data_IF_737629362960
#
_entry.id   IF_737629362960
#
_cell.length_a   1.000
_cell.length_b   1.000
_cell.length_c   1.000
_cell.angle_alpha   90.00
_cell.angle_beta   90.00
_cell.angle_gamma   90.00
#
_symmetry.space_group_name_H-M   'P 1'
#
loop_
_entity.id
_entity.type
_entity.pdbx_description
1 polymer ?
#
# COMPACT_ATOMS: atom_id res chain seq x y z
N UNK A 1 -2.39 21.82 -60.84
CA UNK A 1 -2.60 22.13 -59.42
C UNK A 1 -3.50 20.64 -59.31
N UNK A 2 -3.39 19.34 -58.73
CA UNK A 2 -4.49 18.87 -58.29
C UNK A 2 -5.19 18.89 -57.36
N UNK A 3 -6.51 19.15 -57.11
CA UNK A 3 -7.03 19.51 -55.52
C UNK A 3 -7.30 17.61 -55.19
N UNK A 4 -6.45 17.51 -54.09
CA UNK A 4 -6.80 16.06 -52.90
C UNK A 4 -7.89 16.56 -51.95
N UNK A 5 -8.74 15.71 -52.40
CA UNK A 5 -9.91 15.80 -51.55
C UNK A 5 -9.72 14.79 -50.06
N UNK A 6 -9.39 15.69 -48.80
CA UNK A 6 -9.49 14.38 -47.86
C UNK A 6 -10.70 14.62 -47.11
N UNK A 7 -11.58 12.91 -47.03
CA UNK A 7 -12.52 12.63 -46.36
C UNK A 7 -12.31 12.05 -45.34
N UNK A 8 -12.63 12.43 -43.93
CA UNK A 8 -12.89 11.18 -43.35
C UNK A 8 -14.68 11.05 -43.21
N UNK A 9 -14.94 9.51 -43.32
CA UNK A 9 -16.14 9.55 -43.52
C UNK A 9 -16.36 8.86 -42.03
N UNK A 10 -16.69 9.07 -41.15
CA UNK A 10 -17.51 8.41 -40.03
C UNK A 10 -18.60 7.70 -40.48
N UNK A 11 -18.73 6.41 -40.49
CA UNK A 11 -19.82 5.02 -40.44
C UNK A 11 -21.48 5.34 -40.57
N UNK A 12 -22.00 6.64 -41.48
CA UNK A 12 -23.17 7.03 -41.74
C UNK A 12 -23.82 7.68 -43.11
N UNK A 13 -23.10 7.42 -43.90
CA UNK A 13 -23.67 7.95 -45.85
C UNK A 13 -22.85 7.14 -46.43
N UNK A 14 -23.52 5.53 -46.15
CA UNK A 14 -23.05 4.44 -47.29
C UNK A 14 -24.76 3.82 -47.50
N UNK A 15 -25.23 5.05 -47.93
CA UNK A 15 -26.70 4.33 -48.70
C UNK A 15 -26.84 4.65 -50.05
N UNK A 16 -26.29 5.78 -50.63
CA UNK A 16 -26.69 6.82 -51.46
C UNK A 16 -25.62 6.62 -52.73
N UNK A 17 -24.85 5.17 -52.77
CA UNK A 17 -23.95 5.24 -54.33
C UNK A 17 -23.93 3.53 -54.62
N UNK A 18 -25.31 2.87 -55.56
CA UNK A 18 -25.69 2.03 -56.15
C UNK A 18 -25.83 2.68 -56.82
N UNK A 19 -25.26 2.91 -57.74
CA UNK A 19 -24.60 3.06 -59.57
C UNK A 19 -24.18 3.09 -60.27
N UNK A 20 -22.48 2.81 -59.86
CA UNK A 20 -21.44 2.52 -60.72
C UNK A 20 -20.56 0.93 -61.16
N UNK A 21 -21.44 0.48 -61.78
CA UNK A 21 -20.92 -0.91 -62.09
C UNK A 21 -19.61 -1.09 -62.55
N UNK A 22 -18.45 -1.81 -62.08
CA UNK A 22 -16.91 -1.74 -62.56
C UNK A 22 -15.93 -1.04 -62.17
N UNK A 23 -16.02 0.33 -61.50
CA UNK A 23 -15.06 0.60 -60.22
C UNK A 23 -14.53 -0.42 -59.19
N UNK A 24 -13.38 -0.66 -59.72
CA UNK A 24 -12.84 -1.23 -58.52
C UNK A 24 -12.34 -0.02 -57.14
N UNK A 25 -13.19 0.09 -56.56
CA UNK A 25 -13.31 0.78 -55.28
C UNK A 25 -12.11 0.42 -54.27
N UNK A 26 -10.52 0.66 -54.77
CA UNK A 26 -9.13 0.37 -53.52
C UNK A 26 -9.53 1.28 -52.74
N UNK A 27 -9.86 0.98 -51.19
CA UNK A 27 -9.85 1.45 -50.14
C UNK A 27 -8.86 1.40 -49.83
N UNK A 28 -7.65 2.36 -49.48
CA UNK A 28 -6.66 2.09 -49.40
C UNK A 28 -6.51 3.33 -47.57
N UNK A 29 -6.26 2.41 -46.70
CA UNK A 29 -6.28 3.32 -45.33
C UNK A 29 -5.01 3.19 -45.17
N UNK A 30 -5.03 4.27 -44.60
CA UNK A 30 -3.31 4.89 -44.10
C UNK A 30 -2.66 4.21 -43.07
N UNK A 31 -1.45 3.85 -43.05
CA UNK A 31 -0.89 3.01 -42.13
C UNK A 31 -0.96 3.74 -40.96
N UNK A 32 -1.12 2.68 -39.55
CA UNK A 32 -1.48 3.41 -38.42
C UNK A 32 -1.04 2.18 -37.25
N UNK A 33 -0.73 2.63 -36.22
CA UNK A 33 -0.33 1.90 -35.33
C UNK A 33 -1.49 2.01 -33.69
N UNK A 34 -2.04 0.92 -33.12
CA UNK A 34 -2.84 1.41 -32.54
C UNK A 34 -2.50 0.29 -31.03
N UNK A 35 -3.41 0.70 -29.93
CA UNK A 35 -3.14 -0.42 -28.53
C UNK A 35 -4.45 -1.27 -28.63
N UNK A 36 -4.13 -2.72 -28.71
CA UNK A 36 -5.12 -3.79 -28.42
C UNK A 36 -5.96 -3.88 -27.63
N UNK A 37 -5.79 -2.71 -26.34
CA UNK A 37 -6.97 -2.71 -25.19
C UNK A 37 -6.89 -1.65 -24.47
N UNK A 38 -7.82 -0.94 -24.02
CA UNK A 38 -7.87 0.26 -23.47
C UNK A 38 -7.68 0.40 -21.83
N UNK A 39 -7.85 -0.82 -21.18
CA UNK A 39 -7.85 -1.43 -19.88
C UNK A 39 -7.50 -2.32 -19.32
N UNK A 40 -6.86 -2.81 -18.28
CA UNK A 40 -7.01 -4.11 -17.67
C UNK A 40 -7.32 -3.93 -15.76
N UNK A 41 -8.06 -4.57 -15.88
CA UNK A 41 -7.97 -5.13 -13.80
C UNK A 41 -7.18 -5.84 -13.49
N UNK A 42 -5.68 -6.04 -12.71
CA UNK A 42 -5.61 -7.11 -12.85
C UNK A 42 -5.13 -6.91 -10.99
N UNK A 43 -4.88 -8.30 -10.43
CA UNK A 43 -4.31 -8.53 -9.07
C UNK A 43 -2.99 -8.43 -9.03
N UNK A 44 -2.11 -7.95 -7.73
CA UNK A 44 -0.98 -7.76 -8.17
C UNK A 44 -0.42 -9.21 -7.57
N UNK A 45 -0.96 -10.19 -7.70
CA UNK A 45 -0.55 -11.72 -7.85
C UNK A 45 -0.69 -12.35 -9.27
N UNK A 46 -1.61 -11.37 -10.01
CA UNK A 46 -1.38 -11.73 -11.80
C UNK A 46 -0.63 -11.91 -12.39
N UNK A 47 1.08 -11.79 -11.98
CA UNK A 47 2.29 -12.34 -12.39
C UNK A 47 2.23 -11.77 -13.95
N UNK A 48 2.20 -12.06 -14.86
CA UNK A 48 2.15 -11.44 -16.24
C UNK A 48 1.52 -10.81 -17.37
N UNK A 49 1.43 -9.87 -17.77
CA UNK A 49 0.22 -8.62 -17.96
C UNK A 49 1.00 -8.07 -19.36
N UNK A 50 0.16 -8.46 -20.90
CA UNK A 50 0.16 -7.91 -21.96
C UNK A 50 -0.51 -7.12 -22.31
N UNK A 51 0.61 -5.48 -22.99
CA UNK A 51 -0.64 -5.18 -24.03
C UNK A 51 -0.19 -5.05 -25.46
N UNK A 52 -0.86 -5.46 -26.29
CA UNK A 52 -0.66 -5.14 -27.71
C UNK A 52 -0.25 -4.12 -28.25
N UNK A 53 0.70 -3.98 -29.48
CA UNK A 53 0.77 -2.89 -29.75
C UNK A 53 0.53 -3.40 -31.32
N UNK A 54 -0.43 -2.87 -32.04
CA UNK A 54 -0.82 -3.18 -32.94
C UNK A 54 -0.42 -2.50 -34.78
N UNK A 55 0.78 -2.44 -35.32
CA UNK A 55 1.03 -1.84 -36.47
C UNK A 55 0.11 -2.24 -37.76
N UNK A 56 -0.92 -1.60 -38.37
CA UNK A 56 -1.54 -1.97 -39.69
C UNK A 56 -1.07 -1.18 -41.52
N UNK A 57 -1.35 -1.99 -42.68
CA UNK A 57 -0.91 -1.35 -43.47
C UNK A 57 0.50 -0.51 -43.70
N UNK A 58 1.59 -1.02 -42.86
CA UNK A 58 2.73 -0.33 -43.06
C UNK A 58 3.27 -0.75 -44.33
N UNK A 59 3.50 -0.12 -44.99
CA UNK A 59 4.71 0.17 -46.39
C UNK A 59 5.88 0.62 -46.41
N UNK A 60 6.44 1.07 -45.14
CA UNK A 60 7.79 1.02 -44.82
C UNK A 60 7.61 0.24 -43.47
N UNK A 61 8.94 0.49 -42.73
CA UNK A 61 9.32 0.21 -41.08
C UNK A 61 8.77 1.44 -40.41
N UNK A 62 8.24 0.96 -39.05
CA UNK A 62 7.57 2.00 -37.91
C UNK A 62 8.49 2.03 -36.86
N UNK A 63 9.09 2.94 -36.16
CA UNK A 63 9.22 2.96 -34.95
C UNK A 63 8.02 3.85 -34.24
N UNK A 64 7.54 3.53 -32.96
CA UNK A 64 6.77 3.57 -32.02
C UNK A 64 7.19 3.89 -30.61
N UNK A 65 6.90 5.62 -30.32
CA UNK A 65 7.37 5.70 -29.03
C UNK A 65 6.25 6.07 -28.28
N UNK A 66 6.16 5.37 -26.87
CA UNK A 66 5.44 5.24 -26.33
C UNK A 66 5.50 6.15 -24.09
N UNK A 67 4.82 6.63 -23.25
CA UNK A 67 4.84 6.88 -22.32
C UNK A 67 4.75 6.06 -21.31
N UNK A 68 4.97 5.81 -20.51
CA UNK A 68 4.09 5.33 -18.93
C UNK A 68 4.05 6.92 -17.69
N UNK A 69 3.14 6.59 -17.08
CA UNK A 69 2.76 7.57 -15.98
C UNK A 69 1.85 6.92 -15.20
N UNK A 70 1.48 7.54 -14.11
CA UNK A 70 0.84 6.54 -12.83
C UNK A 70 1.46 6.67 -11.80
N UNK A 71 0.42 6.28 -10.46
CA UNK A 71 1.24 6.30 -8.96
C UNK A 71 1.77 4.77 -8.83
N UNK A 72 1.63 3.72 -10.00
CA UNK A 72 2.52 2.82 -10.09
C UNK A 72 4.24 3.18 -10.58
N UNK A 73 4.59 2.68 -9.56
CA UNK A 73 6.01 2.56 -9.52
C UNK A 73 6.71 1.15 -10.13
N UNK A 74 7.59 1.60 -11.02
CA UNK A 74 8.23 0.71 -11.52
C UNK A 74 9.69 0.22 -10.72
N UNK A 75 9.96 -1.40 -10.45
CA UNK A 75 10.46 -2.24 -9.25
C UNK A 75 10.01 -2.15 -7.85
N UNK A 76 8.62 -1.49 -7.81
CA UNK A 76 7.69 -2.02 -6.61
C UNK A 76 6.84 -2.53 -6.94
N UNK A 77 5.79 -1.96 -7.97
CA UNK A 77 4.75 -2.65 -8.47
C UNK A 77 4.06 -3.22 -9.86
N UNK A 78 5.70 -3.07 -10.63
CA UNK A 78 6.02 -3.80 -11.66
C UNK A 78 7.09 -3.71 -12.00
N UNK A 79 7.80 -4.98 -12.96
CA UNK A 79 9.22 -5.00 -13.84
C UNK A 79 8.51 -4.98 -15.24
N UNK A 80 9.66 -4.39 -16.46
CA UNK A 80 9.29 -4.17 -17.51
C UNK A 80 10.65 -5.37 -18.04
N UNK A 81 10.54 -5.94 -19.18
CA UNK A 81 11.85 -6.46 -19.63
C UNK A 81 12.47 -6.01 -20.59
N UNK A 82 11.68 -4.68 -21.21
CA UNK A 82 12.40 -3.62 -22.04
C UNK A 82 11.22 -2.63 -21.90
N UNK A 83 12.20 -1.81 -21.00
CA UNK A 83 11.61 0.17 -21.07
C UNK A 83 12.64 0.96 -21.60
N UNK A 84 12.33 0.58 -22.98
CA UNK A 84 13.49 1.48 -24.24
C UNK A 84 12.04 3.00 -24.30
N UNK A 85 10.90 2.39 -23.84
CA UNK A 85 9.83 3.51 -24.44
C UNK A 85 9.81 3.69 -26.04
N UNK A 86 10.04 2.31 -26.47
CA UNK A 86 10.21 2.55 -28.43
C UNK A 86 10.22 0.93 -28.41
N UNK A 87 8.75 0.80 -29.63
CA UNK A 87 9.10 -0.73 -30.02
C UNK A 87 9.04 0.07 -32.12
N UNK A 88 9.79 -0.91 -32.19
CA UNK A 88 10.23 -0.80 -33.87
C UNK A 88 9.24 -2.52 -34.26
N UNK A 89 8.65 -1.62 -35.74
CA UNK A 89 7.92 -3.11 -36.60
C UNK A 89 8.36 -2.76 -37.97
N UNK A 90 9.10 -4.14 -38.64
CA UNK A 90 9.38 -3.81 -39.97
C UNK A 90 8.62 -4.07 -40.87
N UNK A 91 7.38 -4.70 -40.79
CA UNK A 91 5.71 -4.52 -41.50
C UNK A 91 4.98 -4.68 -40.49
N UNK A 92 4.16 -4.74 -41.13
CA UNK A 92 2.57 -4.99 -40.55
C UNK A 92 2.50 -5.99 -39.51
N UNK A 93 2.01 -5.92 -38.02
CA UNK A 93 1.83 -6.97 -37.01
C UNK A 93 1.56 -6.00 -35.58
N UNK A 94 1.99 -7.41 -34.70
CA UNK A 94 1.60 -7.21 -33.63
C UNK A 94 2.92 -7.17 -32.58
N UNK A 95 3.40 -6.37 -31.39
CA UNK A 95 3.77 -6.52 -30.64
C UNK A 95 3.82 -6.41 -29.23
N UNK A 96 4.39 -6.95 -27.88
CA UNK A 96 3.62 -6.93 -26.98
C UNK A 96 4.64 -6.31 -26.01
N UNK A 97 3.76 -5.06 -24.90
CA UNK A 97 4.53 -4.66 -23.90
C UNK A 97 4.01 -5.47 -22.89
N UNK A 98 5.52 -6.02 -21.79
CA UNK A 98 5.03 -7.02 -20.90
C UNK A 98 5.47 -6.26 -19.64
N UNK A 99 4.52 -6.66 -18.80
CA UNK A 99 4.40 -5.82 -17.28
C UNK A 99 4.30 -7.41 -16.11
N UNK A 100 5.61 -7.17 -15.91
CA UNK A 100 5.43 -8.44 -14.67
C UNK A 100 5.31 -7.84 -13.16
N UNK A 101 3.93 -7.91 -12.74
CA UNK A 101 3.35 -7.08 -12.05
C UNK A 101 4.13 -8.10 -10.60
N UNK A 102 4.36 -6.98 -9.60
CA UNK A 102 5.21 -7.35 -8.57
C UNK A 102 4.24 -7.68 -7.33
N UNK A 103 4.11 -9.05 -6.95
CA UNK A 103 3.37 -9.47 -5.80
C UNK A 103 3.73 -8.91 -3.88
N UNK A 104 3.48 -8.16 -3.57
CA UNK A 104 3.79 -8.11 -1.81
C UNK A 104 3.10 -8.90 -0.89
N UNK A 105 3.12 -9.67 -0.67
CA UNK A 105 2.07 -11.53 0.17
C UNK A 105 2.64 -10.41 1.63
N UNK A 106 1.60 -10.29 1.98
CA UNK A 106 0.73 -9.80 3.58
C UNK A 106 1.21 -8.17 3.39
N UNK A 107 1.47 -7.33 2.65
CA UNK A 107 1.63 -5.95 2.64
C UNK A 107 0.85 -5.16 2.09
N UNK A 108 -0.28 -4.50 2.46
CA UNK A 108 -1.35 -3.56 2.11
C UNK A 108 -0.25 -2.46 1.80
N UNK A 109 0.00 -2.46 0.45
CA UNK A 109 0.32 -0.99 -0.30
C UNK A 109 -1.24 -0.31 -0.93
N UNK A 110 -2.24 -0.73 -1.57
CA UNK A 110 -3.09 0.12 -1.71
C UNK A 110 -3.35 0.10 -3.45
N UNK A 111 -3.79 -0.01 -3.92
CA UNK A 111 -4.63 0.09 -5.42
C UNK A 111 -3.42 0.85 -6.04
N UNK A 112 -2.51 0.63 -7.20
CA UNK A 112 -1.55 1.42 -7.70
C UNK A 112 -2.09 1.63 -9.41
N UNK A 113 -2.13 2.49 -10.19
CA UNK A 113 -2.73 2.40 -11.46
C UNK A 113 -1.56 2.47 -12.23
N UNK A 114 -1.30 2.62 -13.66
CA UNK A 114 -0.66 2.64 -14.55
C UNK A 114 -1.10 3.44 -16.00
N UNK A 115 -0.62 4.12 -17.12
CA UNK A 115 -1.26 4.29 -17.99
C UNK A 115 0.10 4.42 -19.21
N UNK A 116 -0.02 3.60 -20.06
CA UNK A 116 0.46 4.06 -20.99
C UNK A 116 0.09 4.67 -21.96
N UNK A 117 0.41 5.24 -23.15
CA UNK A 117 0.15 6.05 -24.08
C UNK A 117 1.14 5.78 -25.22
N UNK A 118 0.46 5.85 -26.61
CA UNK A 118 1.17 6.25 -27.94
C UNK A 118 2.09 7.75 -27.71
N UNK A 119 3.17 7.85 -27.65
CA UNK A 119 3.82 9.38 -27.69
C UNK A 119 3.55 9.94 -29.20
N UNK A 120 4.44 8.87 -30.12
CA UNK A 120 4.71 9.51 -31.76
C UNK A 120 4.84 8.41 -32.26
N UNK A 121 4.86 8.45 -33.40
CA UNK A 121 4.98 7.41 -34.74
C UNK A 121 6.07 8.01 -35.63
N UNK A 122 6.37 7.16 -36.81
CA UNK A 122 7.10 7.42 -37.98
C UNK A 122 6.10 8.31 -38.90
N UNK A 123 6.82 9.08 -39.32
CA UNK A 123 6.67 10.09 -40.50
C UNK A 123 5.52 9.17 -41.39
N UNK A 124 3.76 9.77 -41.86
CA UNK A 124 3.14 9.06 -42.69
C UNK A 124 2.47 7.55 -42.12
N UNK A 125 2.94 7.65 -40.62
CA UNK A 125 1.47 6.77 -40.11
C UNK A 125 0.92 7.38 -39.12
N UNK A 126 0.07 7.25 -38.70
CA UNK A 126 -1.20 7.34 -37.82
C UNK A 126 -1.24 6.66 -36.59
N UNK A 127 -1.92 7.61 -35.22
CA UNK A 127 -1.95 7.12 -34.36
C UNK A 127 -3.73 6.64 -34.56
N UNK A 128 -3.93 5.74 -34.03
CA UNK A 128 -5.17 5.10 -33.97
C UNK A 128 -5.80 5.13 -32.99
N UNK A 129 -7.19 4.74 -32.97
CA UNK A 129 -8.51 5.63 -31.68
C UNK A 129 -8.28 4.96 -31.14
N UNK A 130 -7.77 4.00 -30.13
CA UNK A 130 -6.99 3.38 -29.02
C UNK A 130 -5.45 3.67 -29.16
N UNK A 131 -4.90 4.93 -28.43
CA UNK A 131 -4.39 5.61 -28.08
C UNK A 131 -3.42 5.32 -26.84
N UNK A 132 -3.95 4.96 -25.93
CA UNK A 132 -3.69 5.03 -24.84
C UNK A 132 -4.43 3.60 -23.86
N UNK A 133 -4.09 3.22 -22.60
CA UNK A 133 -4.26 1.97 -21.87
C UNK A 133 -3.80 1.89 -20.51
N UNK A 134 -5.29 2.06 -19.58
CA UNK A 134 -4.84 1.99 -18.51
C UNK A 134 -5.27 0.47 -17.71
N UNK A 135 -4.01 0.62 -16.81
CA UNK A 135 -3.96 -0.94 -16.14
C UNK A 135 -4.46 -0.53 -14.65
N UNK A 136 -5.24 -0.80 -13.63
CA UNK A 136 -5.56 -0.79 -12.15
C UNK A 136 -4.80 -2.30 -11.50
N UNK A 137 -3.54 -2.56 -11.22
CA UNK A 137 -3.12 -3.25 -10.10
C UNK A 137 -3.66 -3.27 -8.47
N UNK A 138 -4.85 -3.69 -8.30
CA UNK A 138 -5.74 -4.06 -7.20
C UNK A 138 -4.50 -4.98 -6.27
N UNK A 139 -4.35 -4.43 -5.22
CA UNK A 139 -3.70 -4.99 -3.69
C UNK A 139 -4.47 -6.24 -3.15
N UNK A 140 -4.25 -7.49 -2.92
CA UNK A 140 -5.21 -8.50 -2.50
C UNK A 140 -4.91 -8.47 -1.15
N UNK A 141 -4.13 -7.86 -0.47
CA UNK A 141 -4.00 -7.90 1.43
C UNK A 141 -4.61 -7.06 1.61
N UNK A 142 -4.73 -7.69 3.55
CA UNK A 142 -5.87 -7.25 4.09
C UNK A 142 -5.24 -6.09 4.58
N UNK A 143 -5.89 -4.54 4.78
CA UNK A 143 -5.42 -3.42 5.44
C UNK A 143 -5.76 -3.66 6.84
N UNK A 144 -4.69 -3.27 7.28
CA UNK A 144 -5.06 -3.27 9.00
C UNK A 144 -5.67 -1.91 9.22
N UNK A 145 -6.78 -2.43 10.42
CA UNK A 145 -7.65 -1.77 10.77
C UNK A 145 -7.20 -0.53 12.49
N UNK A 146 -6.24 0.27 11.82
CA UNK A 146 -5.99 0.74 13.34
C UNK A 146 -6.95 1.37 14.24
N UNK A 147 -8.19 1.35 13.79
CA UNK A 147 -9.13 1.97 14.97
C UNK A 147 -9.53 1.33 15.88
N UNK A 148 -8.65 -0.23 16.05
CA UNK A 148 -9.19 -0.79 17.62
C UNK A 148 -7.82 -0.57 18.09
N UNK A 149 -7.10 0.09 17.73
CA UNK A 149 -5.67 0.49 18.23
C UNK A 149 -5.74 1.58 18.70
N UNK A 150 -5.57 2.85 18.03
CA UNK A 150 -5.31 4.15 18.07
C UNK A 150 -6.87 4.68 19.22
N UNK A 151 -6.02 5.75 19.73
CA UNK A 151 -6.82 7.00 20.32
C UNK A 151 -6.61 6.63 21.53
N UNK A 152 -7.94 7.50 22.39
CA UNK A 152 -7.88 7.75 23.93
C UNK A 152 -8.82 6.44 24.39
N UNK A 153 -8.01 5.44 25.31
CA UNK A 153 -8.67 4.35 26.18
C UNK A 153 -8.49 4.96 27.92
N UNK A 154 -9.42 4.24 28.59
CA UNK A 154 -9.55 4.39 29.90
C UNK A 154 -8.71 2.87 30.15
N UNK A 155 -7.87 3.06 30.80
CA UNK A 155 -7.05 2.07 31.51
C UNK A 155 -7.32 1.81 32.78
N UNK A 156 -7.75 0.46 33.83
CA UNK A 156 -7.45 0.00 34.21
C UNK A 156 -6.60 -1.23 34.72
N UNK A 157 -6.05 -0.46 35.92
CA UNK A 157 -4.85 -2.02 36.68
C UNK A 157 -5.38 -2.64 37.46
N UNK A 158 -5.17 -3.82 37.55
CA UNK A 158 -5.30 -4.82 38.66
C UNK A 158 -4.42 -5.29 39.11
N UNK A 159 -4.59 -5.88 40.39
CA UNK A 159 -3.34 -6.37 40.96
C UNK A 159 -3.76 -7.59 42.00
N UNK A 160 -3.69 -8.40 41.89
CA UNK A 160 -4.10 -9.95 42.74
C UNK A 160 -5.59 -10.03 42.38
N UNK A 161 -6.21 -9.66 40.92
CA UNK A 161 -7.46 -9.78 39.94
C UNK A 161 -8.88 -8.74 40.68
N UNK A 162 -8.14 -8.02 41.42
CA UNK A 162 -8.84 -6.49 41.94
C UNK A 162 -8.36 -5.26 41.53
N UNK A 163 -9.21 -4.44 40.61
CA UNK A 163 -9.10 -2.87 40.62
C UNK A 163 -7.77 -2.41 41.60
N UNK A 164 -6.32 -1.59 41.37
CA UNK A 164 -5.65 -1.20 41.89
C UNK A 164 -5.69 0.24 41.16
N UNK A 165 -6.23 1.07 42.58
CA UNK A 165 -6.18 2.45 42.40
C UNK A 165 -7.24 2.76 41.12
N UNK A 166 -7.40 4.15 40.83
CA UNK A 166 -8.39 4.74 39.90
C UNK A 166 -7.98 4.55 38.40
N UNK A 167 -9.17 4.39 37.67
CA UNK A 167 -8.85 4.40 36.21
C UNK A 167 -8.38 5.63 35.57
N UNK A 168 -7.47 5.74 34.58
CA UNK A 168 -6.48 7.14 34.10
C UNK A 168 -6.87 6.84 32.62
N UNK A 169 -6.70 7.96 32.03
CA UNK A 169 -7.26 8.09 30.32
C UNK A 169 -5.28 7.87 30.09
N UNK A 170 -4.91 6.58 28.98
CA UNK A 170 -4.03 6.56 28.20
C UNK A 170 -4.27 6.65 26.55
N UNK A 171 -3.32 7.44 25.57
CA UNK A 171 -3.35 7.53 24.67
C UNK A 171 -2.42 6.56 24.15
N UNK A 172 -3.10 5.92 22.91
CA UNK A 172 -2.27 5.10 21.99
C UNK A 172 -2.61 5.43 20.55
N UNK A 173 -0.72 6.03 20.12
CA UNK A 173 -0.71 6.61 18.74
C UNK A 173 0.35 5.48 17.76
N UNK A 174 -0.05 5.79 16.65
CA UNK A 174 0.70 4.83 15.51
C UNK A 174 2.47 6.17 15.50
N UNK A 175 3.28 5.55 15.27
CA UNK A 175 4.06 5.68 14.67
C UNK A 175 4.20 5.40 13.44
N UNK A 176 4.29 3.63 12.94
CA UNK A 176 4.30 3.08 11.58
C UNK A 176 3.98 1.95 12.03
N UNK A 177 4.03 1.60 10.42
CA UNK A 177 2.93 -0.14 10.04
C UNK A 177 3.39 -0.91 11.46
N UNK A 178 4.46 -0.80 12.27
CA UNK A 178 4.81 -1.47 13.24
C UNK A 178 4.69 -1.32 14.55
N UNK A 179 4.86 -0.15 14.25
CA UNK A 179 5.23 1.00 16.38
C UNK A 179 4.37 1.93 16.13
N UNK A 180 4.36 1.79 17.90
CA UNK A 180 3.21 2.36 18.32
C UNK A 180 3.59 3.28 19.97
N UNK A 181 2.96 4.63 19.89
CA UNK A 181 3.77 5.12 21.18
C UNK A 181 2.33 5.05 22.05
N UNK A 182 2.68 4.64 23.43
CA UNK A 182 1.68 4.69 24.62
C UNK A 182 2.11 5.89 25.54
N UNK A 183 0.73 7.12 25.84
CA UNK A 183 1.08 8.17 26.82
C UNK A 183 0.36 8.19 27.48
N UNK A 184 0.67 8.63 28.83
CA UNK A 184 -0.22 9.15 29.84
C UNK A 184 0.16 7.48 30.83
N UNK A 185 0.62 6.54 30.62
CA UNK A 185 0.64 5.83 31.64
C UNK A 185 1.16 6.09 32.92
N UNK A 186 0.03 6.28 33.86
CA UNK A 186 -0.05 7.08 35.41
C UNK A 186 0.02 8.41 35.24
N UNK A 187 -0.90 9.09 34.91
CA UNK A 187 -1.77 10.00 35.12
C UNK A 187 -0.31 11.40 34.97
N UNK A 188 0.27 11.83 33.86
CA UNK A 188 1.76 12.42 33.73
C UNK A 188 3.07 11.92 33.33
N UNK A 189 2.62 10.81 32.63
CA UNK A 189 3.75 9.75 32.20
C UNK A 189 4.71 10.00 31.34
N UNK A 190 5.28 9.75 30.67
CA UNK A 190 6.64 9.84 29.42
C UNK A 190 6.20 8.83 28.37
N UNK A 191 6.09 9.01 27.39
CA UNK A 191 6.10 8.20 26.41
C UNK A 191 6.23 6.80 26.19
N UNK A 192 5.82 5.58 26.19
CA UNK A 192 6.79 4.79 26.08
C UNK A 192 6.36 4.06 24.39
N UNK A 193 7.03 3.51 23.65
CA UNK A 193 7.05 3.09 22.31
C UNK A 193 6.74 1.45 22.48
N UNK A 194 6.06 0.85 21.77
CA UNK A 194 6.33 -0.71 21.60
C UNK A 194 6.05 -0.97 19.77
N UNK A 195 6.51 -2.62 19.59
CA UNK A 195 6.27 -3.03 18.72
C UNK A 195 4.59 -3.23 18.72
N UNK A 196 3.93 -3.64 17.80
CA UNK A 196 2.65 -4.30 17.16
C UNK A 196 2.59 -5.05 15.97
N UNK A 197 2.44 -6.28 16.16
CA UNK A 197 1.50 -6.72 15.23
C UNK A 197 0.60 -7.45 14.87
N UNK A 198 -0.17 -7.43 13.48
CA UNK A 198 -1.55 -7.51 13.36
C UNK A 198 -1.89 -9.10 12.96
N UNK A 199 -3.11 -9.44 13.64
CA UNK A 199 -3.23 -10.89 12.70
C UNK A 199 -4.22 -10.06 12.46
N UNK A 200 -3.87 -9.96 10.91
CA UNK A 200 -5.02 -9.65 9.94
C UNK A 200 -6.68 -10.22 10.08
N UNK A 201 -6.45 -11.23 9.37
CA UNK A 201 -7.00 -12.48 9.35
C UNK A 201 -8.35 -12.58 10.52
N UNK A 202 -7.76 -12.60 11.86
CA UNK A 202 -8.49 -12.45 13.45
C UNK A 202 -9.08 -11.21 13.82
N UNK A 203 -8.41 -10.38 12.68
CA UNK A 203 -8.62 -8.78 13.32
C UNK A 203 -8.13 -8.71 14.81
N UNK A 204 -7.04 -8.72 15.39
CA UNK A 204 -6.31 -8.77 16.15
C UNK A 204 -4.69 -8.35 15.93
N UNK A 205 -4.72 -8.27 17.45
CA UNK A 205 -2.98 -8.04 17.38
C UNK A 205 -2.70 -8.10 18.52
N UNK A 206 -0.82 -8.43 18.74
CA UNK A 206 -0.13 -8.12 19.74
C UNK A 206 0.70 -7.12 19.69
N UNK A 207 0.72 -5.85 20.69
CA UNK A 207 1.77 -5.08 21.39
C UNK A 207 2.76 -5.97 22.08
N UNK A 208 4.01 -5.03 21.80
CA UNK A 208 5.43 -5.44 22.66
C UNK A 208 5.49 -4.11 23.30
N UNK A 209 5.61 -3.76 24.27
CA UNK A 209 6.59 -2.88 24.94
C UNK A 209 7.88 -2.63 25.31
N UNK A 210 9.14 -1.59 24.80
CA UNK A 210 10.36 -2.49 25.20
C UNK A 210 10.89 -2.26 27.15
N UNK A 211 11.55 -2.84 27.63
CA UNK A 211 11.05 -2.90 28.50
C UNK A 211 12.50 -2.02 28.78
N UNK A 212 12.55 -1.47 30.40
CA UNK A 212 13.26 -0.54 30.82
C UNK A 212 13.21 0.89 30.16
N UNK A 213 11.73 1.40 29.57
CA UNK A 213 11.36 2.67 29.27
C UNK A 213 10.94 3.50 30.77
N UNK A 214 11.50 4.53 31.06
CA UNK A 214 10.86 5.69 31.68
C UNK A 214 9.21 5.79 31.57
N UNK A 215 8.58 5.29 32.26
CA UNK A 215 7.18 5.62 32.07
C UNK A 215 6.53 7.10 32.89
N UNK A 216 7.60 7.38 33.95
CA UNK A 216 7.09 8.19 34.94
C UNK A 216 8.10 8.66 35.81
N UNK A 217 8.60 10.55 35.21
CA UNK A 217 9.63 11.00 36.51
C UNK A 217 8.83 11.51 37.27
N UNK A 218 9.86 10.63 38.44
CA UNK A 218 9.01 10.85 40.21
C UNK A 218 10.14 11.65 41.19
N UNK A 219 10.93 12.31 39.94
CA UNK A 219 12.57 12.97 41.26
C UNK A 219 12.00 14.04 41.54
N UNK A 220 10.88 14.59 41.25
CA UNK A 220 9.94 15.73 41.75
C UNK A 220 9.53 15.06 43.38
N UNK A 221 9.22 14.22 43.45
CA UNK A 221 8.55 13.30 44.68
C UNK A 221 9.84 12.54 45.50
N UNK A 222 10.69 12.61 45.14
CA UNK A 222 11.96 11.91 45.95
C UNK A 222 12.24 10.14 45.44
N UNK A 223 11.17 9.53 44.36
CA UNK A 223 10.93 8.31 44.09
C UNK A 223 11.96 7.98 42.75
N UNK A 224 12.60 8.81 41.92
CA UNK A 224 13.61 9.11 40.73
C UNK A 224 12.71 8.68 39.59
N UNK A 225 13.34 7.82 38.39
CA UNK A 225 12.65 7.26 37.65
C UNK A 225 11.35 5.84 37.94
N UNK A 226 10.72 5.64 37.26
CA UNK A 226 9.63 4.52 36.90
C UNK A 226 9.93 3.91 35.94
N UNK A 227 10.34 2.94 35.87
CA UNK A 227 10.79 2.06 34.55
C UNK A 227 10.00 0.52 34.23
N UNK A 228 9.20 1.11 32.69
CA UNK A 228 8.35 -0.60 32.75
C UNK A 228 9.35 -1.91 32.41
N UNK A 229 8.78 -2.91 33.97
CA UNK A 229 9.53 -4.18 33.43
C UNK A 229 8.24 -5.09 32.62
N UNK A 230 8.50 -6.40 32.11
CA UNK A 230 7.83 -7.35 31.50
C UNK A 230 7.74 -8.34 32.50
N UNK A 231 7.16 -9.38 32.30
CA UNK A 231 7.39 -10.54 32.61
C UNK A 231 7.30 -11.64 31.72
N UNK A 232 8.34 -12.49 32.53
CA UNK A 232 8.71 -13.95 31.64
C UNK A 232 8.27 -15.20 31.72
N UNK A 233 7.53 -15.37 32.85
CA UNK A 233 6.64 -16.55 33.10
C UNK A 233 7.18 -17.04 34.48
N UNK A 234 8.42 -16.87 34.74
CA UNK A 234 9.29 -16.89 36.26
C UNK A 234 9.39 -15.58 36.91
N UNK A 235 9.59 -14.74 36.88
CA UNK A 235 9.94 -12.99 37.15
C UNK A 235 9.86 -12.47 36.19
N UNK A 236 10.32 -11.10 36.71
CA UNK A 236 10.00 -9.60 36.18
C UNK A 236 10.96 -9.66 35.67
N UNK A 237 11.47 -8.96 34.17
CA UNK A 237 12.58 -8.72 33.63
C UNK A 237 12.97 -7.87 32.92
N UNK A 238 13.86 -6.94 33.01
CA UNK A 238 13.98 -6.20 32.68
C UNK A 238 14.57 -6.15 30.74
N UNK A 239 14.04 -7.04 29.97
CA UNK A 239 14.84 -7.91 28.96
C UNK A 239 13.48 -8.29 28.43
N UNK A 240 12.64 -8.51 28.80
CA UNK A 240 11.22 -9.21 28.21
C UNK A 240 10.36 -7.83 28.19
N UNK A 241 9.58 -7.84 27.52
CA UNK A 241 8.83 -6.51 26.58
C UNK A 241 7.53 -7.14 27.54
N UNK A 242 6.60 -6.08 27.82
CA UNK A 242 5.43 -5.89 28.15
C UNK A 242 4.62 -6.36 27.45
N UNK A 243 3.57 -7.34 27.64
CA UNK A 243 3.06 -7.75 26.24
C UNK A 243 1.30 -7.28 26.58
N UNK A 244 0.77 -7.24 25.26
CA UNK A 244 -0.57 -6.67 25.30
C UNK A 244 -1.64 -7.88 24.22
N UNK A 245 -2.25 -8.18 24.70
CA UNK A 245 -3.58 -8.66 23.50
C UNK A 245 -3.82 -7.20 23.29
N UNK A 246 -4.82 -7.11 21.88
CA UNK A 246 -5.36 -6.08 20.96
C UNK A 246 -6.48 -6.78 20.01
N UNK A 247 -7.94 -6.33 20.53
CA UNK A 247 -9.22 -7.20 20.14
C UNK A 247 -9.68 -5.79 19.67
N UNK A 248 -11.20 -6.22 18.44
CA UNK A 248 -11.98 -4.84 18.34
C UNK A 248 -12.78 -3.94 19.77
N UNK A 249 -12.58 -5.46 20.70
CA UNK A 249 -13.66 -5.15 22.09
C UNK A 249 -12.66 -4.47 23.37
N UNK A 250 -11.12 -4.40 22.77
CA UNK A 250 -10.05 -3.86 23.89
C UNK A 250 -8.82 -4.56 23.78
N UNK A 251 -7.90 -3.55 24.86
CA UNK A 251 -6.79 -4.36 25.03
C UNK A 251 -6.46 -4.95 26.44
N UNK A 252 -5.92 -5.69 26.88
CA UNK A 252 -5.22 -6.64 28.04
C UNK A 252 -3.72 -6.85 27.51
N UNK A 253 -3.50 -5.67 28.39
CA UNK A 253 -1.72 -5.89 28.55
C UNK A 253 -1.67 -7.06 30.09
N UNK A 254 -0.56 -7.97 29.53
CA UNK A 254 -0.55 -8.90 30.29
C UNK A 254 0.37 -8.45 31.67
N UNK A 255 0.93 -9.50 32.54
CA UNK A 255 1.77 -9.18 33.77
C UNK A 255 2.61 -8.06 33.29
N UNK A 256 2.69 -7.38 34.30
CA UNK A 256 3.94 -6.24 34.18
C UNK A 256 4.51 -5.69 35.68
N UNK A 257 5.97 -5.21 35.61
CA UNK A 257 5.90 -4.25 36.78
C UNK A 257 6.44 -3.22 36.72
N UNK A 258 7.09 -2.73 37.55
CA UNK A 258 7.96 -1.41 37.83
C UNK A 258 9.30 -1.01 38.48
N UNK A 259 10.26 -0.97 38.11
CA UNK A 259 11.29 -0.72 38.43
C UNK A 259 11.63 0.47 39.17
N UNK A 260 12.46 1.15 40.27
CA UNK A 260 12.96 2.72 40.39
C UNK A 260 14.30 2.66 40.15
N UNK A 261 14.70 3.17 39.45
CA UNK A 261 16.63 3.09 39.00
C UNK A 261 17.25 4.26 39.49
N UNK A 262 16.60 4.89 39.81
CA UNK A 262 16.77 6.32 41.05
C UNK A 262 16.38 7.04 42.15
N UNK A 263 17.23 7.74 43.27
CA UNK A 263 15.99 8.06 44.16
C UNK A 263 16.41 7.35 45.48
N UNK A 264 15.58 7.88 46.42
CA UNK A 264 15.55 7.20 48.02
C UNK A 264 15.31 5.46 47.60
N UNK A 265 14.55 5.09 46.89
CA UNK A 265 13.61 3.88 46.28
C UNK A 265 14.74 2.96 45.40
N UNK A 266 15.76 3.25 44.85
CA UNK A 266 16.48 2.77 43.92
C UNK A 266 16.57 1.32 44.22
N UNK A 267 16.38 0.41 42.76
CA UNK A 267 15.99 -1.08 43.49
C UNK A 267 14.75 -1.91 43.42
N UNK A 268 13.53 -0.67 44.47
CA UNK A 268 12.42 -1.37 44.56
C UNK A 268 11.53 -1.71 43.27
N UNK A 269 11.45 -3.29 43.38
CA UNK A 269 10.26 -4.03 42.78
C UNK A 269 9.00 -3.55 43.16
N UNK A 270 8.13 -3.16 42.22
CA UNK A 270 6.36 -2.98 42.40
C UNK A 270 5.98 -3.83 41.10
N UNK A 271 5.19 -5.24 41.43
CA UNK A 271 4.88 -5.78 40.22
C UNK A 271 3.40 -6.70 40.49
N UNK A 272 2.52 -7.34 39.65
CA UNK A 272 1.32 -8.18 39.67
C UNK A 272 0.44 -6.80 38.94
N UNK A 273 0.73 -6.51 38.20
CA UNK A 273 -0.26 -5.94 37.42
C UNK A 273 -0.97 -6.54 36.25
N UNK A 274 -1.99 -6.23 35.78
CA UNK A 274 -2.52 -6.52 34.54
C UNK A 274 -3.50 -5.35 34.53
N UNK A 275 -3.30 -4.39 33.00
CA UNK A 275 -3.95 -3.41 32.98
C UNK A 275 -5.38 -4.11 31.58
N UNK A 276 -6.25 -3.40 31.72
CA UNK A 276 -7.24 -3.30 30.39
C UNK A 276 -7.86 -2.01 30.44
N UNK A 277 -7.83 -2.12 28.84
CA UNK A 277 -7.91 -0.76 28.19
C UNK A 277 -9.27 -0.83 27.15
N UNK A 278 -10.45 0.24 27.41
CA UNK A 278 -11.22 0.22 27.33
C UNK A 278 -11.45 1.52 26.45
N UNK A 279 -12.98 1.85 25.37
CA UNK A 279 -12.85 2.86 24.89
C UNK A 279 -14.10 3.35 25.31
#
# INVERSE_FOLDING_TARGET
MKTIYKVLIGAAALVALLSSCNNKIEYKSVPFVVLGSKSANVKEDAGKVSVDVVACNLTAPCTVTYTIKGDAVAGKHYKMADNSGVINFNESGSQTIEFEIINHPNEYLGNASLKLEIAEVSEGVEIGAVKAFSMNILDNDIPVDWTFVEGQWTAQDYEDGAPSGSAYKVDIKKIDETTVSMINLWDGGTAITGTISFDKAANTATMGFTPMQNIFDATAYGYGQLMLLGHNGDNWSTTAPAQASVTAAGIEMGPWGLLITAGQYAGYLYGGYTTTFTK
#
